data_IF_400345910946
#
_entry.id   IF_400345910946
#
_cell.length_a   1.000
_cell.length_b   1.000
_cell.length_c   1.000
_cell.angle_alpha   90.00
_cell.angle_beta   90.00
_cell.angle_gamma   90.00
#
_symmetry.space_group_name_H-M   'P 1'
#
loop_
_entity.id
_entity.type
_entity.pdbx_description
1 polymer ?
#
# COMPACT_ATOMS: atom_id res chain seq x y z
N UNK A 1 -12.83 2.27 4.79
CA UNK A 1 -12.02 3.15 4.27
C UNK A 1 -11.56 4.67 4.84
N UNK A 2 -10.46 4.67 5.26
CA UNK A 2 -10.25 5.46 6.67
C UNK A 2 -9.19 6.38 5.74
N UNK A 3 -8.71 7.71 5.75
CA UNK A 3 -7.35 8.12 5.22
C UNK A 3 -6.22 8.41 6.14
N UNK A 4 -5.21 8.10 5.45
CA UNK A 4 -4.17 8.22 6.44
C UNK A 4 -3.90 6.07 6.42
N UNK A 5 -4.62 4.96 6.09
CA UNK A 5 -4.78 4.18 6.41
C UNK A 5 -4.30 3.43 5.13
N UNK A 6 -3.38 2.58 4.79
CA UNK A 6 -2.80 1.87 3.36
C UNK A 6 -2.89 0.54 3.75
N UNK A 7 -3.15 -0.41 2.67
CA UNK A 7 -3.47 -1.79 2.77
C UNK A 7 -2.44 -2.30 1.77
N UNK A 8 -1.21 -3.57 1.96
CA UNK A 8 -0.36 -4.30 0.97
C UNK A 8 -0.79 -5.41 1.18
N UNK A 9 0.15 -6.71 0.38
CA UNK A 9 -0.04 -7.56 0.16
C UNK A 9 -1.40 -8.69 -0.04
N UNK A 10 -1.79 -9.68 0.45
CA UNK A 10 -2.95 -10.93 0.14
C UNK A 10 -4.30 -10.31 0.75
N UNK A 11 -3.92 -9.37 1.40
CA UNK A 11 -5.15 -8.74 2.26
C UNK A 11 -5.65 -7.60 1.20
N UNK A 12 -5.56 -7.11 0.05
CA UNK A 12 -5.95 -6.61 -1.03
C UNK A 12 -6.12 -7.87 -2.28
N UNK A 13 -7.07 -7.13 -2.46
CA UNK A 13 -8.12 -7.82 -3.89
C UNK A 13 -7.26 -7.75 -5.25
N UNK A 14 -7.16 -8.76 -5.27
CA UNK A 14 -6.14 -9.05 -6.40
C UNK A 14 -5.99 -10.38 -7.32
N UNK A 15 -5.74 -10.31 -8.67
CA UNK A 15 -5.97 -11.71 -9.02
C UNK A 15 -4.68 -12.69 -8.92
N UNK A 16 -3.37 -12.80 -8.68
CA UNK A 16 -2.45 -13.33 -8.19
C UNK A 16 -1.75 -13.15 -6.89
N UNK A 17 -1.56 -13.55 -5.86
CA UNK A 17 -0.82 -13.76 -4.53
C UNK A 17 0.24 -14.50 -4.41
N UNK A 18 1.13 -14.18 -4.97
CA UNK A 18 2.46 -14.54 -4.73
C UNK A 18 3.58 -13.23 -4.21
N UNK A 19 4.47 -14.00 -4.07
CA UNK A 19 5.88 -13.10 -3.00
C UNK A 19 5.68 -11.34 -3.54
N UNK A 20 6.21 -11.60 -5.03
CA UNK A 20 6.48 -10.41 -5.89
C UNK A 20 5.55 -9.17 -5.76
N UNK A 21 4.16 -10.26 -5.89
CA UNK A 21 2.91 -8.92 -5.79
C UNK A 21 2.73 -8.54 -4.73
N UNK A 22 3.00 -8.94 -3.22
CA UNK A 22 2.82 -8.74 -2.24
C UNK A 22 3.90 -7.37 -1.57
N UNK A 23 5.30 -7.71 -2.10
CA UNK A 23 6.65 -6.66 -2.48
C UNK A 23 6.00 -5.94 -3.25
N UNK A 24 5.64 -5.60 -4.56
CA UNK A 24 5.14 -4.05 -4.97
C UNK A 24 4.30 -3.82 -4.24
N UNK A 25 2.91 -4.40 -3.96
CA UNK A 25 2.13 -3.65 -3.02
C UNK A 25 2.35 -3.08 -2.35
N UNK A 26 3.67 -3.35 -1.01
CA UNK A 26 4.36 -2.70 -0.37
C UNK A 26 5.35 -1.39 -0.63
N UNK A 27 5.75 -1.26 -1.94
CA UNK A 27 6.46 -0.33 -2.15
C UNK A 27 5.40 0.62 -2.74
N UNK A 28 4.07 0.42 -3.37
CA UNK A 28 3.11 1.24 -4.07
C UNK A 28 2.46 2.09 -2.14
N UNK A 29 2.12 1.25 -1.44
CA UNK A 29 1.79 1.85 -0.17
C UNK A 29 2.78 2.47 0.83
N UNK A 30 3.88 2.43 0.40
CA UNK A 30 4.91 3.26 1.41
C UNK A 30 4.97 4.65 0.48
N UNK A 31 5.27 4.34 -0.67
CA UNK A 31 4.82 5.71 -1.47
C UNK A 31 3.69 6.70 -1.36
N UNK A 32 2.73 6.22 -1.00
CA UNK A 32 1.04 6.91 -0.72
C UNK A 32 1.15 7.37 0.68
N UNK A 33 2.24 6.42 1.85
CA UNK A 33 1.94 6.74 2.98
C UNK A 33 3.08 8.19 3.24
N UNK A 34 4.29 7.86 2.08
CA UNK A 34 4.71 9.27 2.47
C UNK A 34 4.98 10.44 1.77
N UNK A 35 3.86 10.78 0.77
CA UNK A 35 3.08 11.60 0.32
C UNK A 35 2.28 12.19 1.25
N UNK A 36 1.20 10.94 1.30
CA UNK A 36 0.11 11.28 2.60
C UNK A 36 0.74 12.49 4.06
N UNK A 37 2.10 11.57 4.31
CA UNK A 37 2.84 12.54 5.53
C UNK A 37 3.00 14.10 5.14
N UNK A 38 3.82 13.57 4.17
CA UNK A 38 4.68 15.34 3.31
C UNK A 38 3.55 16.39 3.58
N UNK A 39 1.73 15.93 2.68
CA UNK A 39 0.62 16.77 3.24
C UNK A 39 0.10 17.27 3.62
N UNK A 40 0.88 16.41 4.87
CA UNK A 40 0.29 16.70 6.40
C UNK A 40 0.89 17.40 7.40
N UNK A 41 2.11 17.89 6.52
CA UNK A 41 3.29 19.08 8.01
C UNK A 41 2.61 20.29 7.68
#
# INVERSE_FOLDING_TARGET
NLPGVFAAGDVRTKALRQVVTAVSDGAVAVHYAEEYLAENR
#
